data_IF_391764193154
#
_entry.id   IF_391764193154
#
_cell.length_a   1.000
_cell.length_b   1.000
_cell.length_c   1.000
_cell.angle_alpha   90.00
_cell.angle_beta   90.00
_cell.angle_gamma   90.00
#
_symmetry.space_group_name_H-M   'P 1'
#
loop_
_entity.id
_entity.type
_entity.pdbx_description
1 polymer ?
#
# COMPACT_ATOMS: atom_id res chain seq x y z
N UNK A 1 5.53 -8.06 5.61
CA UNK A 1 4.65 -7.56 4.56
C UNK A 1 5.96 -8.06 3.26
N UNK A 2 5.61 -8.90 2.19
CA UNK A 2 6.19 -9.39 1.02
C UNK A 2 5.85 -7.77 0.16
N UNK A 3 7.08 -7.84 -1.10
CA UNK A 3 6.69 -7.17 -2.25
C UNK A 3 5.48 -8.12 -2.87
N UNK A 4 5.52 -8.86 -2.77
CA UNK A 4 3.95 -9.75 -3.47
C UNK A 4 2.95 -9.09 -2.83
N UNK A 5 2.76 -9.01 -1.68
CA UNK A 5 1.48 -8.31 -0.86
C UNK A 5 1.53 -7.02 -1.07
N UNK A 6 2.57 -5.99 -1.39
CA UNK A 6 2.64 -4.50 -1.15
C UNK A 6 1.77 -4.57 -3.08
N UNK A 7 2.69 -5.28 -3.80
CA UNK A 7 1.91 -5.36 -5.58
C UNK A 7 0.36 -5.13 -5.29
N UNK A 8 -0.06 -6.37 -4.77
CA UNK A 8 -1.65 -6.57 -5.27
C UNK A 8 -1.84 -5.53 -4.27
N UNK A 9 -1.83 -4.80 -3.08
CA UNK A 9 -2.35 -3.69 -2.93
C UNK A 9 -2.42 -2.48 -3.30
N UNK A 10 -1.33 -2.17 -4.01
CA UNK A 10 -0.83 -1.35 -5.29
C UNK A 10 -1.85 -1.72 -6.27
N UNK A 11 -1.78 -2.89 -6.87
CA UNK A 11 -2.85 -3.20 -7.98
C UNK A 11 -4.07 -2.60 -7.39
N UNK A 12 -4.68 -2.98 -6.17
CA UNK A 12 -6.55 -2.89 -5.24
C UNK A 12 -6.38 -1.38 -5.91
N UNK A 13 -5.94 -0.25 -5.05
CA UNK A 13 -5.68 0.86 -5.06
C UNK A 13 -5.80 1.35 -6.47
N UNK A 14 -5.00 1.31 -7.50
CA UNK A 14 -4.90 1.82 -9.13
C UNK A 14 -5.68 1.30 -9.53
N UNK A 15 -6.51 0.06 -9.17
CA UNK A 15 -8.16 -0.43 -9.88
C UNK A 15 -9.40 -0.09 -9.45
N UNK A 16 -9.07 0.93 -8.51
CA UNK A 16 -10.14 1.86 -7.69
C UNK A 16 -9.92 3.44 -8.37
N UNK A 17 -9.21 3.88 -8.78
CA UNK A 17 -8.69 4.83 -9.36
C UNK A 17 -7.50 5.33 -8.53
N UNK A 18 -7.00 4.40 -7.45
CA UNK A 18 -5.97 5.78 -6.77
C UNK A 18 -5.05 5.33 -6.68
N UNK A 19 -3.96 6.41 -6.81
CA UNK A 19 -2.50 6.46 -7.45
C UNK A 19 -2.13 5.69 -5.92
N UNK A 20 -1.22 4.90 -6.22
CA UNK A 20 -0.60 4.14 -5.12
C UNK A 20 0.69 3.58 -5.59
N UNK A 21 1.95 3.70 -4.88
CA UNK A 21 3.41 3.14 -5.27
C UNK A 21 4.00 2.77 -4.10
N UNK A 22 4.46 1.31 -4.12
CA UNK A 22 5.21 0.49 -3.02
C UNK A 22 6.23 1.58 -3.30
N UNK A 23 7.07 1.66 -1.82
CA UNK A 23 8.16 1.85 -1.49
C UNK A 23 9.63 1.28 -1.72
N UNK A 24 10.63 1.78 -1.89
CA UNK A 24 11.93 1.02 -2.38
C UNK A 24 12.71 0.94 -1.30
N UNK A 25 12.85 -0.70 -0.84
CA UNK A 25 13.61 -1.08 0.58
C UNK A 25 15.52 -0.56 0.48
N UNK A 26 15.67 0.23 -0.50
CA UNK A 26 16.91 1.24 -0.57
C UNK A 26 17.01 2.44 -0.44
N UNK A 27 15.55 3.17 -0.20
CA UNK A 27 15.31 4.72 -0.20
C UNK A 27 15.46 4.65 1.09
N UNK A 28 14.84 3.75 2.16
CA UNK A 28 14.80 3.78 3.47
C UNK A 28 15.63 3.45 4.30
N UNK A 29 16.61 3.47 4.60
CA UNK A 29 17.92 2.33 4.90
C UNK A 29 17.24 2.52 6.64
N UNK A 30 17.12 3.60 7.22
CA UNK A 30 17.03 4.13 8.49
C UNK A 30 15.45 2.76 8.72
N UNK A 31 14.89 2.85 7.69
CA UNK A 31 13.21 2.00 8.37
C UNK A 31 13.95 0.44 8.31
N UNK A 32 14.34 -0.37 9.42
CA UNK A 32 14.95 -1.64 9.05
C UNK A 32 14.09 -2.45 8.89
N UNK A 33 14.26 -3.84 7.72
CA UNK A 33 13.41 -4.15 7.36
C UNK A 33 12.34 -5.37 7.62
N UNK A 34 12.44 -4.97 8.87
CA UNK A 34 11.73 -6.17 9.61
C UNK A 34 9.89 -5.97 9.62
N UNK A 35 10.07 -4.19 8.95
CA UNK A 35 8.10 -3.71 9.15
C UNK A 35 7.48 -3.92 7.98
N UNK A 36 8.14 -4.77 6.36
CA UNK A 36 7.48 -4.96 5.41
C UNK A 36 7.86 -3.43 4.06
N UNK A 37 7.49 -3.89 2.97
CA UNK A 37 6.64 -3.21 2.02
C UNK A 37 5.95 -1.89 2.39
N UNK A 38 6.32 -0.81 2.77
CA UNK A 38 5.29 0.63 2.56
C UNK A 38 4.60 0.79 1.20
N UNK A 39 3.64 1.14 1.25
CA UNK A 39 2.75 1.33 0.02
C UNK A 39 1.99 3.14 0.25
N UNK A 40 2.96 3.90 -0.92
CA UNK A 40 2.28 5.46 -0.56
C UNK A 40 0.88 5.60 -1.35
N UNK A 41 -0.05 6.66 -0.90
CA UNK A 41 -1.22 7.31 -1.51
C UNK A 41 -0.96 8.59 -1.76
N UNK A 42 -1.45 9.56 -2.34
CA UNK A 42 -1.85 10.82 -2.49
C UNK A 42 -2.40 10.92 -1.86
N UNK A 43 -1.91 12.07 -0.67
CA UNK A 43 -3.02 12.59 0.27
C UNK A 43 -4.47 12.92 0.08
N UNK A 44 -4.90 13.47 -0.97
CA UNK A 44 -6.37 13.65 -1.63
C UNK A 44 -6.85 12.09 -1.60
N UNK A 45 -6.25 10.86 -1.55
CA UNK A 45 -6.90 9.88 -1.50
C UNK A 45 -6.48 9.04 -0.18
N UNK A 46 -5.85 9.47 0.61
CA UNK A 46 -5.81 8.32 1.83
C UNK A 46 -7.38 7.59 2.32
N UNK A 47 -8.17 8.48 2.52
CA UNK A 47 -9.58 8.49 2.96
C UNK A 47 -10.60 6.95 2.10
N UNK A 48 -10.24 7.26 1.03
CA UNK A 48 -10.63 6.25 -0.20
C UNK A 48 -10.15 4.98 -0.30
N UNK A 49 -8.86 5.43 0.33
CA UNK A 49 -7.64 4.06 0.00
C UNK A 49 -8.35 3.24 1.36
N UNK A 50 -7.94 3.86 2.64
CA UNK A 50 -8.05 3.10 3.79
C UNK A 50 -9.74 2.64 3.58
N UNK A 51 -10.48 3.29 3.35
CA UNK A 51 -12.43 3.03 3.17
C UNK A 51 -11.74 1.11 1.92
N UNK A 52 -11.75 1.51 1.36
CA UNK A 52 -11.45 0.19 0.25
C UNK A 52 -10.49 -0.99 0.76
N UNK A 53 -9.35 -0.84 1.59
CA UNK A 53 -8.33 -1.88 2.62
C UNK A 53 -9.39 -2.71 3.59
N UNK A 54 -10.17 -1.57 4.49
CA UNK A 54 -11.33 -2.11 5.10
C UNK A 54 -11.95 -2.68 4.78
N UNK A 55 -12.82 -2.72 3.30
CA UNK A 55 -13.68 -3.29 2.88
C UNK A 55 -13.12 -4.64 2.35
N UNK A 56 -11.92 -4.66 1.84
CA UNK A 56 -11.41 -6.01 1.40
C UNK A 56 -11.41 -6.87 2.81
N UNK A 57 -10.74 -6.10 3.79
CA UNK A 57 -10.03 -6.79 5.05
C UNK A 57 -11.30 -7.44 5.66
N UNK A 58 -12.55 -7.08 5.89
CA UNK A 58 -13.67 -7.08 6.21
C UNK A 58 -14.58 -8.29 5.72
N UNK A 59 -14.33 -8.45 3.92
CA UNK A 59 -14.92 -9.74 3.45
C UNK A 59 -13.70 -11.29 3.13
N UNK A 60 -12.79 -11.15 4.29
CA UNK A 60 -12.38 -11.94 4.27
C UNK A 60 -12.40 -12.75 5.21
#
# INVERSE_FOLDING_TARGET
>A
MSRVEAGVIVAALRSAGITAVAGAEAAYPSMTFTDGVPVFVSERDVLAARELLDSITAND
#
